data_IF_539874366903
#
_entry.id   IF_539874366903
#
_cell.length_a   1.000
_cell.length_b   1.000
_cell.length_c   1.000
_cell.angle_alpha   90.00
_cell.angle_beta   90.00
_cell.angle_gamma   90.00
#
_symmetry.space_group_name_H-M   'P 1'
#
loop_
_entity.id
_entity.type
_entity.pdbx_description
1 polymer ?
#
# COMPACT_ATOMS: atom_id res chain seq x y z
N UNK A 1 9.60 -9.93 15.45
CA UNK A 1 9.09 -10.59 14.43
C UNK A 1 8.09 -10.06 13.52
N UNK A 2 9.00 -9.43 12.34
CA UNK A 2 8.39 -8.02 11.80
C UNK A 2 8.33 -6.98 11.87
N UNK A 3 8.66 -6.57 12.89
CA UNK A 3 9.35 -5.01 13.17
C UNK A 3 11.04 -4.47 11.95
N UNK A 4 11.38 -5.75 11.82
CA UNK A 4 12.63 -5.58 10.97
C UNK A 4 13.17 -6.08 9.88
N UNK A 5 12.60 -7.41 10.14
CA UNK A 5 12.40 -8.46 8.41
C UNK A 5 11.92 -8.28 7.44
N UNK A 6 11.09 -7.10 7.31
CA UNK A 6 10.51 -6.71 6.22
C UNK A 6 11.24 -7.06 4.59
N UNK A 7 12.31 -6.75 4.67
CA UNK A 7 13.34 -6.89 3.53
C UNK A 7 13.24 -8.23 2.67
N UNK A 8 13.60 -9.05 3.96
CA UNK A 8 13.08 -10.76 3.67
C UNK A 8 11.77 -11.39 3.88
N UNK A 9 10.93 -10.54 4.39
CA UNK A 9 9.31 -11.39 4.29
C UNK A 9 9.11 -11.04 2.79
N UNK A 10 9.15 -10.28 2.21
CA UNK A 10 8.68 -9.39 0.73
C UNK A 10 8.98 -10.20 -0.24
N UNK A 11 10.33 -10.77 -0.34
CA UNK A 11 10.50 -11.68 -1.57
C UNK A 11 9.93 -13.20 -1.54
N UNK A 12 9.34 -13.38 -0.21
CA UNK A 12 8.30 -14.92 0.15
C UNK A 12 6.95 -14.33 -0.68
N UNK A 13 6.57 -12.59 0.16
CA UNK A 13 5.43 -12.62 -0.30
C UNK A 13 4.83 -12.65 -2.18
N UNK A 14 6.06 -11.78 -2.31
CA UNK A 14 6.14 -11.98 -4.18
C UNK A 14 5.94 -13.58 -4.62
N UNK A 15 6.76 -14.14 -4.15
CA UNK A 15 6.82 -15.66 -4.73
C UNK A 15 4.98 -16.41 -4.26
N UNK A 16 4.50 -16.18 -3.46
CA UNK A 16 3.19 -16.62 -2.83
C UNK A 16 2.35 -16.00 -3.71
N UNK A 17 2.27 -14.52 -4.16
CA UNK A 17 1.46 -13.65 -4.89
C UNK A 17 1.39 -14.14 -6.09
N UNK A 18 3.03 -14.48 -6.93
CA UNK A 18 2.82 -14.81 -8.29
C UNK A 18 2.28 -16.08 -8.45
N UNK A 19 2.43 -17.39 -7.87
CA UNK A 19 2.15 -18.42 -7.48
C UNK A 19 -0.05 -18.45 -7.59
N UNK A 20 0.15 -17.48 -6.81
CA UNK A 20 -1.41 -16.81 -6.50
C UNK A 20 -2.46 -16.31 -7.97
N UNK A 21 -1.33 -16.38 -8.93
CA UNK A 21 -2.13 -15.62 -10.25
C UNK A 21 -1.72 -13.93 -10.23
N UNK A 22 -1.15 -13.00 -9.29
CA UNK A 22 -0.79 -11.87 -9.65
C UNK A 22 0.18 -11.91 -10.80
N UNK A 23 -0.40 -10.56 -11.64
CA UNK A 23 0.54 -10.10 -12.77
C UNK A 23 1.66 -9.41 -11.79
N UNK A 24 1.14 -8.30 -10.95
CA UNK A 24 1.59 -7.67 -10.61
C UNK A 24 0.93 -6.43 -9.94
N UNK A 25 1.68 -5.50 -8.94
CA UNK A 25 0.76 -4.04 -8.44
C UNK A 25 1.75 -3.26 -7.08
N UNK A 26 0.85 -3.52 -5.82
CA UNK A 26 1.54 -2.84 -4.73
C UNK A 26 1.25 -3.50 -3.62
N UNK A 27 2.71 -3.40 -2.86
CA UNK A 27 2.86 -4.39 -1.86
C UNK A 27 2.85 -3.13 -0.28
N UNK A 28 2.01 -3.26 0.39
CA UNK A 28 2.14 -2.78 1.64
C UNK A 28 2.04 -3.26 2.75
N UNK A 29 3.03 -3.45 3.68
CA UNK A 29 3.23 -4.26 5.14
C UNK A 29 2.52 -3.27 5.82
N UNK A 30 2.35 -4.10 6.93
CA UNK A 30 1.49 -3.80 8.23
C UNK A 30 2.07 -5.16 9.17
N UNK A 31 2.49 -4.34 10.28
CA UNK A 31 2.87 -5.00 11.61
C UNK A 31 1.77 -5.30 12.76
N UNK A 32 0.81 -4.70 12.44
CA UNK A 32 0.12 -4.69 13.44
C UNK A 32 -1.51 -5.16 13.33
N UNK A 33 -2.67 -5.86 13.92
CA UNK A 33 -3.66 -5.75 13.62
C UNK A 33 -4.88 -4.88 14.44
N UNK A 34 -6.12 -4.56 14.11
CA UNK A 34 -6.87 -3.74 14.85
C UNK A 34 -7.49 -5.03 15.25
N UNK A 35 -7.61 -4.84 16.83
CA UNK A 35 -8.93 -5.84 17.15
C UNK A 35 -9.86 -5.56 18.32
N UNK A 36 -10.64 -6.07 18.81
CA UNK A 36 -12.30 -5.49 19.87
C UNK A 36 -11.11 -5.87 21.25
N UNK A 37 -11.24 -4.12 22.00
CA UNK A 37 -10.90 -4.35 23.16
C UNK A 37 -11.71 -5.66 23.94
N UNK A 38 -12.71 -5.50 23.60
CA UNK A 38 -14.03 -6.44 24.73
C UNK A 38 -14.02 -8.05 24.46
N UNK A 39 -13.71 -8.40 22.78
CA UNK A 39 -14.30 -9.87 22.42
C UNK A 39 -12.81 -9.93 21.70
N UNK A 40 -12.43 -9.22 21.43
CA UNK A 40 -10.99 -10.03 20.34
C UNK A 40 -11.35 -10.17 19.01
N UNK A 41 -12.63 -9.76 18.83
CA UNK A 41 -12.63 -9.98 17.01
C UNK A 41 -12.35 -9.04 16.42
N UNK A 42 -12.67 -9.13 15.09
CA UNK A 42 -12.13 -8.24 13.86
C UNK A 42 -12.88 -6.98 13.76
N UNK A 43 -12.02 -5.79 13.92
CA UNK A 43 -12.40 -4.84 13.32
C UNK A 43 -12.36 -3.92 11.89
N UNK A 44 -13.62 -3.78 11.70
CA UNK A 44 -13.87 -3.29 10.11
C UNK A 44 -14.02 -2.00 10.21
N UNK A 45 -13.81 -1.08 8.93
CA UNK A 45 -13.51 0.56 9.08
C UNK A 45 -13.62 0.59 7.54
N UNK A 46 -15.24 1.41 7.40
CA UNK A 46 -15.33 1.96 6.30
C UNK A 46 -14.92 3.47 6.11
N UNK A 47 -14.59 4.00 5.15
CA UNK A 47 -13.73 5.04 4.35
C UNK A 47 -14.44 5.82 3.13
N UNK A 48 -15.09 6.53 3.01
CA UNK A 48 -15.61 7.51 1.85
C UNK A 48 -14.88 8.57 1.74
N UNK A 49 -15.16 9.17 0.28
CA UNK A 49 -14.67 10.20 -0.34
C UNK A 49 -15.68 11.55 -0.32
N UNK A 50 -15.80 12.20 0.42
CA UNK A 50 -16.60 13.53 0.60
C UNK A 50 -17.35 13.82 -0.71
N UNK A 51 -18.25 13.93 -0.88
CA UNK A 51 -18.67 14.39 -2.24
C UNK A 51 -18.27 15.59 -2.85
N UNK A 52 -18.68 17.10 -1.81
CA UNK A 52 -18.40 18.12 -2.04
C UNK A 52 -16.71 18.80 -1.96
N UNK A 53 -16.17 18.36 -0.48
CA UNK A 53 -14.69 18.83 -0.60
C UNK A 53 -13.48 17.74 -1.19
N UNK A 54 -14.03 16.76 -1.46
CA UNK A 54 -13.32 15.46 -2.14
C UNK A 54 -12.55 14.68 -1.05
N UNK A 55 -12.68 15.35 0.06
CA UNK A 55 -11.71 14.78 0.70
C UNK A 55 -11.63 13.28 1.12
N UNK A 56 -11.22 12.38 1.71
CA UNK A 56 -10.95 10.83 2.47
C UNK A 56 -11.61 11.28 3.72
N UNK A 57 -12.50 10.50 4.20
CA UNK A 57 -13.41 11.01 5.28
C UNK A 57 -13.52 9.26 6.02
N UNK A 58 -13.30 8.75 6.72
CA UNK A 58 -13.49 7.44 7.65
C UNK A 58 -14.79 7.88 8.25
N UNK A 59 -15.55 7.19 7.98
CA UNK A 59 -17.19 7.13 8.51
C UNK A 59 -16.96 6.68 10.01
N UNK A 60 -16.97 5.04 10.12
CA UNK A 60 -17.14 4.69 11.35
C UNK A 60 -15.80 3.08 11.19
N UNK A 61 -15.49 3.16 12.39
CA UNK A 61 -14.91 1.51 12.90
C UNK A 61 -15.89 0.60 13.93
N UNK A 62 -16.10 -0.38 13.85
CA UNK A 62 -17.00 -1.35 15.09
C UNK A 62 -16.36 -2.34 14.93
N UNK A 63 -16.36 -3.46 16.10
CA UNK A 63 -16.33 -5.09 16.04
C UNK A 63 -17.66 -5.69 15.15
N UNK A 64 -16.83 -6.22 14.20
CA UNK A 64 -17.93 -7.06 13.41
C UNK A 64 -18.63 -8.00 14.49
N UNK A 65 -18.16 -8.46 15.18
CA UNK A 65 -18.86 -9.18 16.42
C UNK A 65 -19.58 -8.87 17.63
N UNK A 66 -19.51 -7.91 18.14
CA UNK A 66 -19.76 -6.82 19.37
C UNK A 66 -20.64 -5.73 19.01
N UNK A 67 -20.27 -4.79 17.94
CA UNK A 67 -20.55 -3.63 17.72
C UNK A 67 -19.36 -2.77 18.20
N UNK A 68 -18.80 -3.25 19.39
CA UNK A 68 -17.90 -1.97 20.22
C UNK A 68 -17.14 -1.23 19.44
N UNK A 69 -16.92 0.11 19.25
CA UNK A 69 -15.76 1.07 18.56
C UNK A 69 -14.34 0.88 19.32
N UNK A 70 -14.32 0.49 21.05
CA UNK A 70 -12.75 0.11 21.55
C UNK A 70 -12.02 -0.73 20.80
N UNK A 71 -10.79 -0.59 20.35
CA UNK A 71 -9.79 -1.14 19.51
C UNK A 71 -8.24 -1.24 20.32
N UNK A 72 -8.20 -1.91 20.21
CA UNK A 72 -6.48 -2.50 20.45
C UNK A 72 -5.74 -2.83 19.71
N UNK A 73 -4.43 -2.57 19.45
CA UNK A 73 -3.29 -2.92 18.11
C UNK A 73 -2.25 -4.11 19.08
N UNK A 74 -2.87 -5.05 18.19
CA UNK A 74 -1.93 -6.55 18.22
C UNK A 74 -1.11 -6.31 17.19
N UNK A 75 0.01 -7.17 17.47
CA UNK A 75 1.15 -7.90 16.48
C UNK A 75 0.50 -8.93 15.88
N UNK A 76 0.74 -8.63 14.43
CA UNK A 76 -0.37 -9.10 13.30
C UNK A 76 0.17 -9.32 11.96
N UNK A 77 1.28 -9.66 11.93
CA UNK A 77 1.93 -9.01 10.61
C UNK A 77 1.32 -9.23 9.15
N UNK A 78 0.86 -8.57 8.20
CA UNK A 78 0.87 -8.98 6.96
C UNK A 78 1.23 -8.12 5.86
N UNK A 79 0.63 -8.41 4.80
CA UNK A 79 0.80 -7.45 3.51
C UNK A 79 -0.85 -7.25 3.09
N UNK A 80 -0.99 -6.22 2.29
CA UNK A 80 -2.03 -6.06 1.69
C UNK A 80 -2.10 -5.82 0.47
N UNK A 81 -2.18 -6.31 -0.73
CA UNK A 81 -1.83 -6.11 -2.23
C UNK A 81 -3.24 -5.72 -2.83
N UNK A 82 -2.49 -4.50 -3.35
CA UNK A 82 -3.90 -3.79 -4.74
C UNK A 82 -3.10 -4.41 -5.98
N UNK A 83 -3.80 -5.19 -7.16
CA UNK A 83 -2.92 -4.96 -8.30
C UNK A 83 -3.53 -6.26 -9.25
N UNK A 84 -3.16 -6.56 -10.57
CA UNK A 84 -3.52 -6.89 -11.46
C UNK A 84 -3.49 -8.37 -11.26
N UNK A 85 -4.37 -9.44 -11.90
CA UNK A 85 -4.36 -11.00 -11.67
C UNK A 85 -5.69 -11.47 -11.20
N UNK A 86 -5.86 -12.42 -11.78
CA UNK A 86 -6.94 -13.09 -11.07
C UNK A 86 -6.51 -14.40 -10.11
N UNK A 87 -6.72 -14.30 -8.58
CA UNK A 87 -6.29 -15.11 -7.61
C UNK A 87 -7.11 -16.49 -7.49
N UNK A 88 -6.21 -17.34 -8.00
CA UNK A 88 -6.17 -18.58 -7.74
C UNK A 88 -5.72 -19.53 -6.98
N UNK A 89 -6.09 -20.68 -6.57
CA UNK A 89 -4.97 -21.92 -6.31
C UNK A 89 -4.49 -21.94 -4.24
N UNK A 90 -5.24 -20.72 -3.67
CA UNK A 90 -5.09 -20.00 -2.29
C UNK A 90 -4.88 -20.80 -1.12
N UNK A 91 -6.08 -21.92 -1.59
CA UNK A 91 -6.19 -22.86 -0.47
C UNK A 91 -4.75 -24.43 -0.78
N UNK A 92 -4.43 -24.20 -1.71
CA UNK A 92 -3.35 -25.22 -1.81
C UNK A 92 -1.94 -24.78 -1.76
N UNK A 93 -2.04 -22.98 -1.81
CA UNK A 93 -0.81 -22.04 -1.17
C UNK A 93 -0.28 -22.30 0.16
N UNK A 94 -1.54 -22.29 1.25
CA UNK A 94 -2.02 -22.20 2.44
C UNK A 94 -1.81 -23.56 3.11
N UNK A 95 -2.12 -24.85 2.42
CA UNK A 95 -2.09 -26.30 3.02
C UNK A 95 -0.46 -26.22 2.75
N UNK A 96 0.16 -25.90 1.68
CA UNK A 96 1.55 -26.23 1.05
C UNK A 96 2.69 -25.11 2.05
N UNK A 97 2.22 -24.02 2.52
CA UNK A 97 3.31 -22.72 2.74
C UNK A 97 2.95 -22.27 4.50
N UNK A 98 1.37 -22.48 5.14
CA UNK A 98 1.26 -21.92 5.85
C UNK A 98 0.71 -20.60 5.80
N UNK A 99 0.89 -20.14 4.75
CA UNK A 99 0.28 -18.54 4.69
C UNK A 99 -0.78 -18.39 4.06
N UNK A 100 -1.72 -18.04 4.88
CA UNK A 100 -3.24 -17.58 4.11
C UNK A 100 -3.64 -16.21 3.41
N UNK A 101 -3.80 -16.44 1.42
CA UNK A 101 -3.66 -15.56 0.92
C UNK A 101 -5.42 -15.09 0.99
N UNK A 102 -6.11 -14.05 1.37
CA UNK A 102 -7.46 -14.24 1.36
C UNK A 102 -7.50 -12.95 -0.36
N UNK A 103 -8.77 -13.26 -0.88
CA UNK A 103 -9.33 -12.26 -2.08
C UNK A 103 -10.27 -12.16 -1.45
N UNK A 104 -10.10 -10.20 -1.43
CA UNK A 104 -10.93 -9.27 -1.32
C UNK A 104 -12.13 -9.02 -2.40
N UNK A 105 -11.84 -9.55 -3.44
CA UNK A 105 -12.65 -9.46 -4.73
C UNK A 105 -11.77 -7.62 -5.21
N UNK A 106 -12.57 -7.36 -6.31
CA UNK A 106 -12.38 -6.23 -7.10
C UNK A 106 -12.45 -5.04 -6.49
N UNK A 107 -11.53 -3.91 -6.86
CA UNK A 107 -11.78 -2.62 -6.20
C UNK A 107 -12.36 -1.40 -7.29
N UNK A 108 -13.12 -1.29 -6.73
CA UNK A 108 -13.88 -0.05 -6.83
C UNK A 108 -13.43 1.39 -6.70
N UNK A 109 -12.48 1.60 -6.06
CA UNK A 109 -11.76 2.73 -5.83
C UNK A 109 -10.06 2.76 -5.20
N UNK A 110 -9.80 2.83 -6.80
CA UNK A 110 -7.96 2.16 -6.14
C UNK A 110 -7.21 3.21 -5.17
N UNK A 111 -7.40 4.94 -5.31
CA UNK A 111 -6.76 5.67 -4.53
C UNK A 111 -7.15 5.71 -3.17
N UNK A 112 -8.71 5.34 -2.55
CA UNK A 112 -9.24 5.25 -1.25
C UNK A 112 -8.43 3.91 -0.31
N UNK A 113 -8.61 3.03 -1.69
CA UNK A 113 -7.97 1.55 -1.08
C UNK A 113 -6.70 1.77 -0.32
N UNK A 114 -6.03 2.29 -1.77
CA UNK A 114 -4.43 2.81 -1.41
C UNK A 114 -4.50 3.06 -0.16
N UNK A 115 -4.87 4.60 -0.25
CA UNK A 115 -5.47 5.50 1.17
C UNK A 115 -5.41 5.08 2.43
N UNK A 116 -6.77 4.28 2.44
CA UNK A 116 -6.72 3.55 3.51
C UNK A 116 -5.78 2.88 4.37
N UNK A 117 -5.30 1.53 3.32
CA UNK A 117 -3.84 0.97 3.66
C UNK A 117 -2.79 1.78 4.18
N UNK A 118 -3.09 2.93 3.84
CA UNK A 118 -1.34 3.65 4.14
C UNK A 118 -1.76 4.60 5.43
N UNK A 119 -3.16 4.73 5.89
CA UNK A 119 -3.46 5.66 6.90
C UNK A 119 -3.01 4.29 8.38
N UNK A 120 -2.61 3.09 8.67
CA UNK A 120 -2.25 2.47 9.07
C UNK A 120 -0.96 1.27 9.05
N UNK A 121 0.11 1.99 7.62
CA UNK A 121 0.82 1.07 7.56
C UNK A 121 2.10 1.34 8.50
N UNK A 122 2.76 0.86 8.73
CA UNK A 122 4.14 0.69 9.53
C UNK A 122 5.07 1.92 8.93
N UNK A 123 5.39 3.13 9.46
CA UNK A 123 6.65 3.45 8.51
C UNK A 123 8.07 3.87 9.51
N UNK A 124 9.29 3.55 8.55
CA UNK A 124 10.72 3.49 9.05
C UNK A 124 11.02 4.29 8.27
N UNK A 125 11.58 5.51 9.01
CA UNK A 125 13.06 5.92 8.40
C UNK A 125 13.83 5.78 7.35
N UNK A 126 13.97 5.67 6.31
CA UNK A 126 14.56 5.43 5.32
C UNK A 126 14.22 4.16 4.44
N UNK A 127 13.00 3.66 4.38
CA UNK A 127 12.88 2.45 3.95
C UNK A 127 11.37 2.87 3.11
N UNK A 128 11.10 2.42 2.13
CA UNK A 128 9.89 2.62 1.28
C UNK A 128 8.79 1.85 2.06
N UNK A 129 7.65 2.52 2.19
CA UNK A 129 6.31 1.39 2.68
C UNK A 129 6.06 0.71 1.37
N UNK A 130 5.80 1.53 0.56
CA UNK A 130 5.07 0.59 -0.76
C UNK A 130 6.30 0.17 -1.63
N UNK A 131 5.82 -1.16 -2.10
CA UNK A 131 6.84 -1.95 -3.33
C UNK A 131 5.90 -2.28 -4.40
N UNK A 132 6.18 -1.65 -5.74
CA UNK A 132 5.90 -1.89 -6.61
C UNK A 132 6.67 -3.61 -7.18
N UNK A 133 5.94 -4.17 -7.76
CA UNK A 133 6.44 -5.65 -8.27
C UNK A 133 5.35 -5.92 -9.94
N UNK A 134 6.39 -6.75 -10.24
CA UNK A 134 5.45 -7.80 -11.41
C UNK A 134 5.66 -6.91 -12.44
N UNK A 135 4.48 -6.65 -13.41
CA UNK A 135 4.45 -5.88 -14.27
C UNK A 135 4.25 -4.57 -14.24
N UNK A 136 3.57 -4.40 -12.71
CA UNK A 136 4.32 -2.77 -11.90
C UNK A 136 5.75 -2.01 -11.52
N UNK A 137 6.65 -2.72 -11.52
CA UNK A 137 7.90 -2.88 -10.97
C UNK A 137 9.09 -1.55 -11.26
N UNK A 138 9.18 -0.41 -10.60
CA UNK A 138 9.32 0.63 -10.62
C UNK A 138 10.55 0.93 -11.75
N UNK A 139 11.60 -0.49 -11.80
CA UNK A 139 12.37 -0.68 -12.90
C UNK A 139 12.02 -0.94 -14.27
N UNK A 140 10.49 -1.21 -14.50
CA UNK A 140 9.87 -1.55 -15.86
C UNK A 140 9.44 0.01 -16.12
N UNK A 141 9.25 0.87 -15.46
CA UNK A 141 8.87 2.67 -15.61
C UNK A 141 9.80 2.85 -16.37
N UNK A 142 8.96 3.33 -17.79
CA UNK A 142 10.09 4.08 -18.30
C UNK A 142 9.55 5.51 -18.31
N UNK A 143 9.56 6.35 -17.46
CA UNK A 143 9.54 7.70 -17.44
C UNK A 143 9.18 8.34 -19.00
N UNK A 144 8.30 8.95 -19.20
CA UNK A 144 7.81 10.21 -20.36
C UNK A 144 9.30 11.06 -20.02
N UNK A 145 9.64 11.16 -21.08
CA UNK A 145 11.11 12.56 -20.66
C UNK A 145 10.04 13.51 -20.58
N UNK A 146 11.12 14.45 -19.60
CA UNK A 146 10.78 15.50 -18.68
C UNK A 146 9.89 16.38 -19.74
N UNK A 147 9.30 17.20 -20.28
CA UNK A 147 9.45 18.32 -21.29
C UNK A 147 10.89 18.64 -20.93
N UNK A 148 11.85 19.05 -22.13
CA UNK A 148 12.69 20.37 -22.37
C UNK A 148 12.05 21.10 -21.89
N UNK A 149 12.43 21.79 -20.66
CA UNK A 149 11.81 23.51 -20.26
C UNK A 149 13.24 24.37 -21.46
N UNK A 150 12.73 24.07 -22.63
CA UNK A 150 13.14 24.78 -23.62
C UNK A 150 12.93 26.48 -23.24
N UNK A 151 12.39 26.95 -22.11
CA UNK A 151 12.36 28.26 -22.13
C UNK A 151 12.91 28.50 -21.31
N UNK A 152 14.15 29.45 -21.49
CA UNK A 152 15.19 29.85 -20.98
C UNK A 152 14.20 30.33 -19.10
N UNK A 153 15.01 29.91 -18.44
CA UNK A 153 14.99 30.28 -16.88
C UNK A 153 15.54 31.69 -16.39
N UNK A 154 14.95 33.12 -16.56
CA UNK A 154 15.12 34.35 -16.31
C UNK A 154 15.15 34.48 -14.71
N UNK A 155 16.60 34.92 -14.81
CA UNK A 155 16.71 35.86 -13.29
C UNK A 155 15.21 36.67 -12.58
N UNK A 156 14.16 36.61 -11.92
CA UNK A 156 13.47 37.45 -11.48
C UNK A 156 13.89 38.75 -10.98
N UNK A 157 15.32 38.79 -10.66
CA UNK A 157 15.53 40.49 -10.39
C UNK A 157 16.32 41.24 -11.51
N UNK A 158 17.15 40.41 -11.89
CA UNK A 158 17.17 40.82 -13.33
C UNK A 158 17.50 40.89 -14.48
N UNK A 159 16.38 40.01 -14.71
CA UNK A 159 16.27 39.12 -16.43
C UNK A 159 17.39 38.72 -16.80
N UNK A 160 18.42 38.41 -16.53
CA UNK A 160 19.34 37.30 -16.98
C UNK A 160 19.44 36.07 -17.04
N UNK A 161 19.81 35.01 -18.26
CA UNK A 161 19.73 33.83 -18.06
C UNK A 161 19.97 32.85 -17.02
N UNK A 162 19.74 31.84 -16.60
CA UNK A 162 19.57 30.90 -15.35
C UNK A 162 20.53 30.33 -15.74
N UNK A 163 21.62 29.91 -15.53
CA UNK A 163 22.46 28.74 -15.58
C UNK A 163 22.26 27.53 -14.83
N UNK A 164 21.23 26.39 -15.21
CA UNK A 164 21.42 24.77 -14.08
C UNK A 164 23.11 24.37 -13.77
N UNK A 165 23.06 24.84 -12.21
CA UNK A 165 24.28 24.16 -12.06
C UNK A 165 23.91 22.53 -11.44
N UNK A 166 24.71 21.81 -12.61
CA UNK A 166 25.21 20.58 -11.83
C UNK A 166 25.81 21.15 -10.54
N UNK A 167 25.58 20.51 -9.33
CA UNK A 167 26.39 20.37 -8.27
C UNK A 167 26.78 19.28 -8.35
N UNK A 168 28.22 19.27 -8.24
CA UNK A 168 29.47 18.27 -8.42
C UNK A 168 29.42 17.09 -7.52
#
# INVERSE_FOLDING_TARGET
MFHDDYSAARPIAYKLLTKAGTLGGLLIPHPWRQKCVLCDGDIVGSWRVDAETKKFTQKERYCEDCGSKQFKWIPGPHFHFVGYGWIQHTKSIELATGYVIKNIGLVNNIGGTVWYQLTHAGVRAGRQIITYFGVCALRKYKSPSAPRDTKPELCPVCGALMLKTTIA
#
